data_IF_916231096541
#
_entry.id   IF_916231096541
#
_cell.length_a   1.000
_cell.length_b   1.000
_cell.length_c   1.000
_cell.angle_alpha   90.00
_cell.angle_beta   90.00
_cell.angle_gamma   90.00
#
_symmetry.space_group_name_H-M   'P 1'
#
loop_
_entity.id
_entity.type
_entity.pdbx_description
1 polymer ?
#
# COMPACT_ATOMS: atom_id res chain seq x y z
N UNK A 1 13.45 -19.55 -13.25
CA UNK A 1 11.79 -18.41 -12.98
C UNK A 1 11.56 -19.21 -11.97
N UNK A 2 11.26 -17.76 -10.90
CA UNK A 2 10.62 -18.37 -9.23
C UNK A 2 9.47 -17.40 -9.55
N UNK A 3 8.28 -18.08 -8.79
CA UNK A 3 7.10 -17.98 -8.59
C UNK A 3 7.12 -16.69 -7.03
N UNK A 4 6.95 -15.82 -7.38
CA UNK A 4 6.53 -15.04 -5.96
C UNK A 4 4.72 -14.48 -5.89
N UNK A 5 4.47 -13.60 -4.52
CA UNK A 5 3.04 -13.14 -4.51
C UNK A 5 3.78 -11.55 -4.64
N UNK A 6 3.65 -10.96 -5.76
CA UNK A 6 3.59 -9.38 -5.74
C UNK A 6 2.61 -8.60 -4.87
N UNK A 7 2.76 -7.55 -4.23
CA UNK A 7 1.95 -6.68 -3.26
C UNK A 7 2.10 -5.62 -3.27
N UNK A 8 1.21 -5.02 -3.56
CA UNK A 8 1.20 -3.42 -4.34
C UNK A 8 0.16 -2.32 -3.18
N UNK A 9 1.07 -1.80 -2.71
CA UNK A 9 0.08 -0.82 -1.21
C UNK A 9 0.09 0.60 -2.09
N UNK A 10 -0.93 0.76 -1.87
CA UNK A 10 -1.82 2.31 -1.86
C UNK A 10 -1.66 3.23 -1.15
N UNK A 11 -1.18 4.46 -0.75
CA UNK A 11 -1.27 4.84 0.60
C UNK A 11 -1.25 6.13 -0.51
N UNK A 12 -2.34 7.44 0.80
CA UNK A 12 -2.63 8.44 0.24
C UNK A 12 -1.39 9.31 0.68
N UNK A 13 -1.44 10.77 0.07
CA UNK A 13 -0.07 11.62 0.15
C UNK A 13 -0.71 12.72 1.26
N UNK A 14 -2.35 12.61 1.64
CA UNK A 14 -2.75 13.88 2.62
C UNK A 14 -3.66 13.02 3.43
N UNK A 15 -3.68 13.30 4.52
CA UNK A 15 -4.87 12.63 5.55
C UNK A 15 -6.21 13.29 4.75
N UNK A 16 -7.36 13.05 5.68
CA UNK A 16 -8.34 13.40 5.24
C UNK A 16 -8.72 14.94 5.45
N UNK A 17 -8.17 15.49 6.37
CA UNK A 17 -8.23 17.07 6.48
C UNK A 17 -7.84 17.75 5.82
N UNK A 18 -7.12 17.14 4.75
CA UNK A 18 -6.22 17.81 3.43
C UNK A 18 -4.88 18.19 3.53
N UNK A 19 -4.18 18.02 5.07
CA UNK A 19 -3.04 18.28 5.61
C UNK A 19 -2.00 16.78 4.33
N UNK A 20 -0.38 17.14 4.64
CA UNK A 20 0.22 16.12 4.15
C UNK A 20 0.17 15.36 5.12
N UNK A 21 1.09 14.22 4.39
CA UNK A 21 1.11 13.11 5.60
C UNK A 21 2.90 13.09 5.63
N UNK A 22 3.12 13.10 6.95
CA UNK A 22 4.53 13.33 6.97
C UNK A 22 5.61 12.31 6.59
N UNK A 23 6.07 13.02 6.07
CA UNK A 23 7.47 12.04 5.43
C UNK A 23 8.09 10.63 5.99
N UNK A 24 8.16 10.98 7.24
CA UNK A 24 8.65 9.82 8.35
C UNK A 24 7.53 8.63 8.53
N UNK A 25 6.04 9.16 8.28
CA UNK A 25 5.24 7.60 7.73
C UNK A 25 5.34 6.59 6.91
N UNK A 26 6.16 7.45 5.45
CA UNK A 26 6.19 6.45 4.52
C UNK A 26 7.36 5.72 4.82
N UNK A 27 8.60 6.55 5.64
CA UNK A 27 9.94 6.00 5.88
C UNK A 27 9.56 4.80 6.90
N UNK A 28 8.90 4.80 7.66
CA UNK A 28 8.55 3.83 8.56
C UNK A 28 7.83 3.10 8.03
N UNK A 29 6.97 2.43 7.07
CA UNK A 29 6.19 1.65 5.98
C UNK A 29 7.60 1.22 5.04
N UNK A 30 8.08 2.01 4.61
CA UNK A 30 9.44 1.46 3.88
C UNK A 30 10.13 0.53 4.58
N UNK A 31 10.75 0.89 5.69
CA UNK A 31 11.82 0.35 6.79
C UNK A 31 10.87 -1.28 7.48
N UNK A 32 9.64 -1.43 7.66
CA UNK A 32 8.96 -2.27 7.87
C UNK A 32 8.91 -3.11 6.74
N UNK A 33 8.83 -2.99 5.26
CA UNK A 33 8.93 -3.68 4.69
C UNK A 33 10.09 -4.63 4.19
N UNK A 34 11.19 -3.32 4.09
CA UNK A 34 12.34 -3.54 4.40
C UNK A 34 12.86 -5.13 5.42
N UNK A 35 12.38 -4.46 6.48
CA UNK A 35 12.62 -5.54 7.34
C UNK A 35 12.44 -7.12 7.17
N UNK A 36 11.03 -6.85 6.84
CA UNK A 36 10.41 -8.24 6.84
C UNK A 36 10.72 -9.12 5.30
N UNK A 37 10.87 -8.09 4.04
CA UNK A 37 10.95 -8.73 2.94
C UNK A 37 12.17 -8.53 2.29
N UNK A 38 13.11 -8.22 3.00
CA UNK A 38 14.25 -7.92 2.16
C UNK A 38 14.42 -6.69 1.25
N UNK A 39 13.44 -5.86 0.93
CA UNK A 39 13.32 -5.16 -0.10
C UNK A 39 11.99 -4.42 -0.34
N UNK A 40 12.01 -3.56 -0.84
CA UNK A 40 10.59 -3.16 -1.74
C UNK A 40 10.99 -2.12 -2.70
N UNK A 41 9.94 -1.52 -3.07
CA UNK A 41 9.55 -0.99 -4.43
C UNK A 41 8.88 0.11 -4.70
N UNK A 42 9.31 1.80 -4.08
CA UNK A 42 8.36 2.66 -3.95
C UNK A 42 7.51 2.99 -5.13
N UNK A 43 6.60 2.92 -5.34
CA UNK A 43 5.54 3.52 -6.00
C UNK A 43 5.54 4.81 -6.84
N UNK A 44 5.92 5.49 -7.53
CA UNK A 44 5.74 7.11 -8.33
C UNK A 44 4.35 7.61 -7.88
N UNK A 45 4.04 8.68 -7.25
CA UNK A 45 2.99 8.65 -6.82
C UNK A 45 2.10 8.58 -8.89
N UNK A 46 0.67 8.05 -7.93
CA UNK A 46 -0.36 7.94 -9.02
C UNK A 46 -1.39 8.32 -9.19
N UNK A 47 -2.01 9.32 -10.06
CA UNK A 47 -3.93 9.28 -9.44
C UNK A 47 -4.76 8.59 -10.35
N UNK A 48 -5.33 8.47 -9.64
CA UNK A 48 -6.92 7.78 -8.97
C UNK A 48 -8.17 8.40 -9.61
N UNK A 49 -9.49 8.09 -10.63
CA UNK A 49 -10.60 8.83 -10.68
C UNK A 49 -11.90 7.40 -10.10
N UNK A 50 -12.79 7.80 -8.99
CA UNK A 50 -13.37 6.85 -8.89
C UNK A 50 -14.81 7.60 -8.99
N UNK A 51 -15.95 6.82 -9.22
CA UNK A 51 -16.87 7.73 -8.85
C UNK A 51 -17.66 7.13 -7.81
N UNK A 52 -18.06 7.92 -6.90
CA UNK A 52 -19.11 7.73 -6.05
C UNK A 52 -20.65 7.36 -5.80
N UNK A 53 -21.13 6.08 -5.84
CA UNK A 53 -22.42 5.74 -6.03
C UNK A 53 -23.58 6.52 -5.31
N UNK A 54 -23.44 7.20 -4.13
CA UNK A 54 -23.86 8.12 -3.27
C UNK A 54 -24.11 8.91 -3.14
N UNK A 55 -23.58 9.81 -4.16
CA UNK A 55 -23.75 11.29 -4.50
C UNK A 55 -23.21 11.85 -5.90
N UNK A 56 -22.87 10.63 -6.99
CA UNK A 56 -22.81 10.51 -8.38
C UNK A 56 -21.49 11.74 -8.62
N UNK A 57 -20.50 11.88 -7.71
CA UNK A 57 -19.73 12.76 -7.48
C UNK A 57 -18.20 12.06 -8.07
N UNK A 58 -17.35 12.73 -9.05
CA UNK A 58 -16.24 12.01 -9.66
C UNK A 58 -15.32 12.74 -8.08
N UNK A 59 -14.58 11.67 -7.83
CA UNK A 59 -13.30 12.20 -7.04
C UNK A 59 -11.80 11.32 -7.87
N UNK A 60 -11.22 13.09 -7.38
CA UNK A 60 -9.68 12.35 -7.94
C UNK A 60 -8.06 12.10 -6.98
N UNK A 61 -7.92 11.31 -6.75
CA UNK A 61 -7.23 10.32 -5.49
C UNK A 61 -5.29 10.40 -6.23
N UNK A 62 -4.42 11.19 -5.55
CA UNK A 62 -3.38 10.97 -5.29
C UNK A 62 -2.77 10.29 -4.51
N UNK A 63 -2.45 8.97 -4.93
CA UNK A 63 -1.40 7.96 -4.05
C UNK A 63 0.04 8.15 -4.21
N UNK A 64 0.75 7.53 -3.39
CA UNK A 64 1.92 6.55 -3.21
C UNK A 64 2.07 5.36 -2.79
N UNK A 65 3.32 4.59 -2.78
CA UNK A 65 2.89 3.35 -2.31
C UNK A 65 4.55 2.37 -2.34
N UNK A 66 4.12 1.62 -2.06
CA UNK A 66 5.19 0.37 -2.28
C UNK A 66 4.64 -1.17 -3.37
N UNK A 67 5.55 -1.55 -3.79
CA UNK A 67 5.33 -3.32 -4.16
C UNK A 67 6.40 -4.14 -3.45
N UNK A 68 6.31 -5.51 -2.92
CA UNK A 68 7.04 -6.32 -2.54
C UNK A 68 6.76 -7.70 -3.21
N UNK A 69 7.43 -8.36 -3.53
CA UNK A 69 7.52 -9.48 -3.84
C UNK A 69 8.07 -10.29 -3.05
N UNK A 70 7.09 -11.49 -2.44
CA UNK A 70 6.84 -11.53 -1.15
C UNK A 70 6.89 -13.39 -1.38
N UNK A 71 7.33 -14.60 -0.58
CA UNK A 71 6.73 -15.52 -0.45
C UNK A 71 5.30 -15.80 -0.27
N UNK A 72 4.35 -16.18 -1.21
CA UNK A 72 3.30 -16.88 -1.27
C UNK A 72 2.85 -18.02 -0.10
N UNK A 73 2.76 -17.82 1.16
CA UNK A 73 2.60 -18.74 2.05
C UNK A 73 1.83 -18.00 3.40
N UNK A 74 1.45 -18.58 4.23
CA UNK A 74 0.21 -18.19 5.08
C UNK A 74 1.08 -17.25 5.62
N UNK A 75 2.06 -16.90 6.66
CA UNK A 75 2.95 -16.50 7.04
C UNK A 75 2.81 -14.89 6.59
N UNK A 76 3.25 -15.00 5.11
CA UNK A 76 3.18 -13.72 4.36
C UNK A 76 1.48 -12.75 4.65
N UNK A 77 0.70 -14.05 4.42
CA UNK A 77 -0.75 -13.08 4.54
C UNK A 77 -1.33 -12.36 6.20
N UNK A 78 -0.65 -13.33 7.37
CA UNK A 78 -0.71 -13.11 7.94
C UNK A 78 0.26 -11.68 8.74
N UNK A 79 1.19 -11.34 8.00
CA UNK A 79 1.79 -10.53 8.36
C UNK A 79 1.19 -9.54 7.39
N UNK A 80 0.18 -9.69 6.17
CA UNK A 80 0.22 -8.49 5.44
C UNK A 80 -1.61 -7.90 6.49
N UNK A 81 -2.39 -9.03 6.76
CA UNK A 81 -3.69 -8.50 7.47
C UNK A 81 -2.76 -7.71 8.55
N UNK A 82 -1.97 -7.96 9.35
CA UNK A 82 -1.80 -7.26 10.87
C UNK A 82 -1.43 -6.14 10.24
N UNK A 83 -0.55 -5.85 9.32
CA UNK A 83 0.07 -4.53 8.63
C UNK A 83 -0.54 -3.81 8.13
N UNK A 84 -2.01 -4.46 7.54
CA UNK A 84 -3.32 -3.49 7.00
C UNK A 84 -3.59 -2.65 7.95
N UNK A 85 -3.87 -3.36 9.28
CA UNK A 85 -4.27 -2.93 10.73
C UNK A 85 -2.94 -1.53 10.92
N UNK A 86 -2.31 -1.36 10.87
CA UNK A 86 -0.97 -0.52 11.63
C UNK A 86 -0.83 0.29 10.15
N UNK A 87 -1.12 0.34 8.92
CA UNK A 87 -1.24 1.07 8.15
C UNK A 87 -2.15 2.17 8.53
N UNK A 88 -3.26 1.34 8.36
CA UNK A 88 -5.06 2.09 8.97
C UNK A 88 -4.82 3.40 9.87
N UNK A 89 -4.14 2.73 10.84
CA UNK A 89 -3.66 3.50 12.11
C UNK A 89 -2.70 4.55 11.38
N UNK A 90 -1.30 4.32 11.38
CA UNK A 90 -0.90 5.26 11.17
C UNK A 90 -0.72 6.79 9.89
N UNK A 91 -1.74 5.63 9.01
CA UNK A 91 -2.09 7.44 7.80
C UNK A 91 -3.34 7.40 8.37
N UNK A 92 -4.08 7.56 9.59
CA UNK A 92 -5.32 7.87 9.70
C UNK A 92 -6.47 7.41 8.61
N UNK A 93 -6.66 6.07 8.59
CA UNK A 93 -7.98 5.65 7.00
C UNK A 93 -8.42 4.66 7.72
N UNK A 94 -9.66 4.79 6.98
CA UNK A 94 -10.56 3.85 7.27
C UNK A 94 -10.29 2.92 6.82
N UNK A 95 -10.02 2.53 5.67
CA UNK A 95 -9.17 1.87 4.34
C UNK A 95 -7.85 2.15 3.74
N UNK A 96 -7.28 0.82 3.31
CA UNK A 96 -6.10 0.74 2.58
C UNK A 96 -6.16 -0.38 1.57
N UNK A 97 -5.70 0.30 0.70
CA UNK A 97 -5.87 -0.36 -0.69
C UNK A 97 -4.59 -1.33 -0.76
N UNK A 98 -5.05 -2.72 -0.52
CA UNK A 98 -3.68 -3.56 -0.64
C UNK A 98 -4.07 -4.98 -1.63
N UNK A 99 -3.78 -4.86 -3.17
CA UNK A 99 -3.61 -5.96 -3.89
C UNK A 99 -2.66 -6.63 -4.18
N UNK A 100 -2.84 -7.91 -4.34
CA UNK A 100 -1.95 -8.67 -4.38
C UNK A 100 -2.06 -10.05 -5.76
N UNK A 101 -1.07 -10.54 -6.09
CA UNK A 101 -1.29 -11.29 -7.35
C UNK A 101 0.23 -11.98 -7.90
N UNK A 102 0.25 -13.48 -8.28
CA UNK A 102 1.24 -14.08 -8.96
C UNK A 102 2.13 -13.50 -9.88
N UNK A 103 3.37 -13.24 -9.81
CA UNK A 103 4.22 -12.78 -10.82
C UNK A 103 5.42 -14.25 -10.71
N UNK A 104 5.76 -14.42 -11.82
CA UNK A 104 7.30 -14.93 -12.33
C UNK A 104 8.40 -14.10 -12.66
N UNK A 105 9.45 -14.29 -11.84
CA UNK A 105 10.61 -13.99 -11.70
C UNK A 105 11.79 -14.73 -12.83
N UNK A 106 12.35 -14.21 -13.71
CA UNK A 106 13.35 -14.53 -14.21
C UNK A 106 14.73 -15.20 -13.38
#
# INVERSE_FOLDING_TARGET
MVSRLRVEILLPLKYNDGKLIEPLIFLKTEQALVQRFGGCTTLTPTSGVWLNPKDSHLYQDINSGFYVDCPNNDETFRFLRKFKRTLKKDFDQEAIYIAYYKVNVL
#
